data_IF_529055133587
#
_entry.id   IF_529055133587
#
_cell.length_a   1.000
_cell.length_b   1.000
_cell.length_c   1.000
_cell.angle_alpha   90.00
_cell.angle_beta   90.00
_cell.angle_gamma   90.00
#
_symmetry.space_group_name_H-M   'P 1'
#
loop_
_entity.id
_entity.type
_entity.pdbx_description
1 polymer ?
#
# COMPACT_ATOMS: atom_id res chain seq x y z
N UNK A 1 2.09 -4.48 -8.03
CA UNK A 1 1.41 -6.38 -8.04
C UNK A 1 3.22 -6.46 -7.10
N UNK A 2 4.34 -6.39 -7.38
CA UNK A 2 5.58 -6.63 -7.09
C UNK A 2 5.89 -5.62 -5.60
N UNK A 3 5.13 -5.60 -5.29
CA UNK A 3 5.48 -4.42 -3.29
C UNK A 3 5.31 -5.89 -2.58
N UNK A 4 3.63 -6.01 -2.45
CA UNK A 4 2.50 -6.89 -2.22
C UNK A 4 3.22 -8.54 -1.73
N UNK A 5 3.92 -8.87 -2.90
CA UNK A 5 4.81 -10.44 -2.88
C UNK A 5 5.88 -10.08 -1.68
N UNK A 6 6.66 -9.19 -2.40
CA UNK A 6 7.65 -8.85 -1.04
C UNK A 6 7.80 -9.35 0.46
N UNK A 7 5.95 -8.49 1.22
CA UNK A 7 5.34 -9.40 2.42
C UNK A 7 4.72 -10.32 2.58
N UNK A 8 3.87 -11.07 1.80
CA UNK A 8 3.19 -12.25 1.45
C UNK A 8 3.79 -13.04 1.56
N UNK A 9 5.18 -13.48 1.32
CA UNK A 9 6.36 -14.27 0.97
C UNK A 9 6.79 -14.93 2.23
N UNK A 10 7.46 -13.77 2.59
CA UNK A 10 7.86 -14.12 4.56
C UNK A 10 6.98 -14.48 5.49
N UNK A 11 6.22 -14.02 4.92
CA UNK A 11 4.96 -14.17 5.96
C UNK A 11 4.52 -16.15 5.70
N UNK A 12 3.93 -15.92 4.59
CA UNK A 12 4.31 -17.45 4.48
C UNK A 12 4.54 -18.20 4.75
N UNK A 13 5.92 -17.99 4.74
CA UNK A 13 6.87 -18.64 4.66
C UNK A 13 7.30 -19.17 6.80
N UNK A 14 7.20 -18.27 6.95
CA UNK A 14 6.86 -18.21 8.45
C UNK A 14 6.37 -19.13 8.95
N UNK A 15 5.07 -18.25 8.79
CA UNK A 15 4.07 -19.54 9.63
C UNK A 15 3.88 -20.84 8.95
N UNK A 16 4.30 -20.85 7.65
CA UNK A 16 4.93 -22.45 7.04
C UNK A 16 5.34 -23.15 8.26
N UNK A 17 6.74 -22.17 8.27
CA UNK A 17 7.55 -22.95 9.75
C UNK A 17 7.10 -22.94 10.74
N UNK A 18 6.27 -22.33 11.34
CA UNK A 18 5.76 -22.26 12.87
C UNK A 18 4.86 -23.51 13.10
N UNK A 19 3.80 -23.69 12.03
CA UNK A 19 2.77 -24.84 11.83
C UNK A 19 3.67 -26.33 11.86
N UNK A 20 4.81 -26.51 10.68
CA UNK A 20 5.68 -27.35 11.21
C UNK A 20 5.94 -27.72 12.01
N UNK A 21 6.72 -26.72 13.07
CA UNK A 21 7.19 -26.89 14.47
C UNK A 21 6.28 -27.43 15.44
N UNK A 22 5.07 -26.43 15.24
CA UNK A 22 4.26 -26.46 16.91
C UNK A 22 3.23 -27.96 16.50
N UNK A 23 2.96 -28.21 15.27
CA UNK A 23 2.47 -29.54 15.11
C UNK A 23 2.76 -30.65 15.84
N UNK A 24 4.14 -31.28 15.40
CA UNK A 24 4.51 -32.15 15.92
C UNK A 24 4.73 -31.80 17.35
N UNK A 25 4.65 -30.72 17.93
CA UNK A 25 5.16 -30.76 19.47
C UNK A 25 3.76 -30.87 20.28
N UNK A 26 2.42 -30.35 19.76
CA UNK A 26 1.11 -30.93 20.11
C UNK A 26 0.61 -32.26 19.91
N UNK A 27 1.12 -32.85 19.04
CA UNK A 27 1.01 -34.28 18.52
C UNK A 27 1.51 -35.33 19.60
N UNK A 28 2.89 -34.82 20.27
CA UNK A 28 3.99 -35.93 21.25
C UNK A 28 2.96 -35.50 22.99
N UNK A 29 2.75 -34.04 22.82
CA UNK A 29 2.11 -33.88 24.53
C UNK A 29 0.82 -34.04 24.67
N UNK A 30 0.01 -34.30 23.48
CA UNK A 30 -1.69 -34.92 23.52
C UNK A 30 -1.35 -36.51 23.60
N UNK A 31 -0.38 -36.96 23.04
CA UNK A 31 0.17 -38.39 23.12
C UNK A 31 0.32 -39.07 25.08
N UNK A 32 1.50 -38.29 25.23
CA UNK A 32 2.04 -38.08 26.93
C UNK A 32 0.63 -38.17 27.75
N UNK A 33 -0.10 -36.99 27.35
CA UNK A 33 -1.09 -36.73 28.45
C UNK A 33 -2.30 -37.66 28.61
N UNK A 34 -2.58 -38.19 27.53
CA UNK A 34 -3.56 -39.31 27.45
C UNK A 34 -3.15 -40.40 27.87
N UNK A 35 -2.08 -41.00 27.70
CA UNK A 35 -0.87 -41.85 28.56
C UNK A 35 -1.07 -42.21 29.52
N UNK A 36 -0.78 -40.53 30.45
CA UNK A 36 -0.84 -40.41 31.88
C UNK A 36 -2.11 -40.67 32.80
N UNK A 37 -2.98 -40.15 31.73
CA UNK A 37 -4.35 -40.38 32.02
C UNK A 37 -5.08 -41.59 32.34
N UNK A 38 -4.39 -42.39 31.16
CA UNK A 38 -5.29 -43.84 30.99
C UNK A 38 -4.31 -44.47 32.33
N UNK A 39 -2.89 -44.18 32.52
CA UNK A 39 -2.47 -44.75 33.37
C UNK A 39 -3.05 -44.80 34.73
N UNK A 40 -3.69 -43.76 35.34
CA UNK A 40 -4.23 -42.98 36.54
C UNK A 40 -5.05 -44.28 36.63
N UNK A 41 -5.88 -44.20 35.91
CA UNK A 41 -7.87 -44.55 35.48
C UNK A 41 -7.17 -46.13 36.03
N UNK A 42 -6.18 -46.80 35.05
CA UNK A 42 -5.96 -48.10 34.97
C UNK A 42 -5.45 -48.69 36.36
N UNK A 43 -4.53 -48.11 37.48
CA UNK A 43 -4.70 -48.04 38.62
C UNK A 43 -5.20 -48.25 39.50
N UNK A 44 -6.45 -47.19 39.29
CA UNK A 44 -7.74 -47.19 40.46
C UNK A 44 -8.65 -48.60 40.08
N UNK A 45 -8.39 -48.75 38.78
CA UNK A 45 -9.41 -49.78 38.48
C UNK A 45 -8.84 -51.38 38.86
N UNK A 46 -7.78 -51.50 38.77
CA UNK A 46 -6.57 -52.57 39.29
C UNK A 46 -6.93 -52.59 40.60
N UNK A 47 -6.98 -51.55 41.29
CA UNK A 47 -6.99 -51.42 43.35
C UNK A 47 -8.70 -51.51 43.29
N UNK A 48 -9.45 -50.94 42.80
CA UNK A 48 -10.82 -51.51 43.16
C UNK A 48 -11.13 -53.14 42.39
N UNK A 49 -10.24 -53.82 42.00
CA UNK A 49 -10.34 -55.07 41.26
C UNK A 49 -9.76 -56.19 42.34
N UNK A 50 -8.78 -55.34 42.79
CA UNK A 50 -7.95 -56.33 44.01
C UNK A 50 -8.83 -57.31 44.88
N UNK A 51 -9.60 -56.83 45.75
CA UNK A 51 -9.82 -57.07 46.63
C UNK A 51 -11.26 -58.19 46.21
N UNK A 52 -12.19 -58.08 45.28
CA UNK A 52 -12.88 -59.23 44.76
C UNK A 52 -12.06 -60.54 44.21
N UNK A 53 -10.89 -59.94 43.44
CA UNK A 53 -9.87 -60.54 42.61
C UNK A 53 -9.62 -61.68 43.42
N UNK A 54 -8.58 -61.18 44.93
CA UNK A 54 -8.09 -62.24 45.38
C UNK A 54 -8.54 -63.11 46.38
N UNK A 55 -10.11 -62.47 46.91
CA UNK A 55 -11.19 -63.86 46.81
C UNK A 55 -12.05 -64.78 46.14
N UNK A 56 -11.64 -64.47 44.89
CA UNK A 56 -11.92 -65.35 43.97
C UNK A 56 -10.53 -65.96 43.37
N UNK A 57 -9.33 -66.17 43.43
CA UNK A 57 -8.28 -66.54 43.10
C UNK A 57 -8.07 -67.88 44.00
N UNK A 58 -8.66 -67.77 45.46
CA UNK A 58 -7.97 -68.39 46.53
C UNK A 58 -9.18 -69.76 46.50
N UNK A 59 -10.37 -69.37 45.66
CA UNK A 59 -11.41 -70.62 45.73
C UNK A 59 -10.86 -71.86 44.75
N UNK A 60 -10.68 -73.11 45.04
CA UNK A 60 -10.31 -74.01 44.25
C UNK A 60 -11.64 -74.07 42.75
N UNK A 61 -11.33 -74.10 41.96
CA UNK A 61 -12.51 -74.23 40.48
C UNK A 61 -13.22 -72.81 40.66
N UNK A 62 -12.73 -71.78 40.40
CA UNK A 62 -13.00 -70.54 40.44
C UNK A 62 -12.91 -69.78 39.00
N UNK A 63 -12.63 -70.55 37.75
CA UNK A 63 -11.85 -69.82 36.88
C UNK A 63 -13.24 -69.52 36.04
N UNK A 64 -14.55 -69.64 35.65
CA UNK A 64 -15.70 -69.28 35.87
C UNK A 64 -16.30 -67.93 35.96
N UNK A 65 -16.12 -68.18 37.46
CA UNK A 65 -15.99 -66.78 38.34
C UNK A 65 -15.21 -65.59 38.24
N UNK A 66 -14.32 -66.02 37.80
CA UNK A 66 -13.08 -64.61 37.10
C UNK A 66 -13.56 -64.49 35.99
N UNK A 67 -13.76 -65.46 34.34
CA UNK A 67 -13.72 -64.92 33.72
C UNK A 67 -15.35 -63.84 33.48
N UNK A 68 -16.07 -64.34 34.07
CA UNK A 68 -17.37 -63.41 34.01
C UNK A 68 -17.14 -62.27 34.87
N UNK A 69 -16.46 -62.00 35.97
CA UNK A 69 -15.91 -61.06 36.68
C UNK A 69 -15.23 -60.16 35.71
N UNK A 70 -14.23 -60.63 34.72
CA UNK A 70 -13.50 -59.88 33.74
C UNK A 70 -14.19 -59.22 32.84
N UNK A 71 -15.57 -60.01 32.52
CA UNK A 71 -16.12 -59.34 31.50
C UNK A 71 -17.30 -58.52 31.73
N UNK A 72 -17.31 -58.55 33.19
CA UNK A 72 -18.12 -57.54 33.73
C UNK A 72 -17.58 -56.15 33.71
N UNK A 73 -16.52 -56.29 33.84
CA UNK A 73 -15.40 -54.81 33.98
C UNK A 73 -14.73 -54.55 32.58
N UNK A 74 -14.86 -55.31 31.58
CA UNK A 74 -15.13 -55.02 30.57
C UNK A 74 -16.23 -54.31 29.50
N UNK A 75 -17.16 -54.63 30.15
CA UNK A 75 -18.62 -54.02 29.46
C UNK A 75 -18.59 -52.29 30.13
N UNK A 76 -17.98 -52.07 31.51
CA UNK A 76 -17.89 -50.59 31.28
C UNK A 76 -16.12 -50.30 31.67
N UNK A 77 -16.39 -49.21 30.53
CA UNK A 77 -15.01 -47.77 30.40
C UNK A 77 -13.99 -48.88 29.05
N UNK A 78 -14.18 -48.94 27.97
CA UNK A 78 -12.85 -48.89 27.00
C UNK A 78 -11.81 -49.95 27.20
N UNK A 79 -11.85 -50.85 27.97
CA UNK A 79 -10.81 -51.80 28.22
C UNK A 79 -11.31 -52.92 27.26
N UNK A 80 -9.86 -53.30 26.68
CA UNK A 80 -10.14 -54.22 25.06
C UNK A 80 -9.99 -55.78 25.63
N UNK A 81 -9.24 -55.81 26.65
CA UNK A 81 -8.88 -57.00 27.22
C UNK A 81 -8.37 -57.11 28.82
N UNK A 82 -8.37 -58.33 29.20
CA UNK A 82 -8.25 -58.29 31.15
C UNK A 82 -7.18 -59.81 30.94
N UNK A 83 -6.13 -59.46 31.54
CA UNK A 83 -5.56 -60.68 32.25
C UNK A 83 -4.78 -60.89 33.36
N UNK A 84 -4.90 -62.60 33.91
CA UNK A 84 -4.17 -62.52 35.42
C UNK A 84 -3.22 -63.30 35.50
N UNK A 85 -1.77 -62.86 35.75
CA UNK A 85 -0.82 -63.70 35.31
C UNK A 85 -0.29 -64.63 37.04
N UNK A 86 0.20 -65.29 36.80
CA UNK A 86 0.92 -65.80 38.09
C UNK A 86 2.17 -64.91 38.05
N UNK A 87 3.08 -65.18 39.15
CA UNK A 87 4.21 -65.45 39.82
C UNK A 87 5.11 -65.92 38.57
N UNK A 88 4.66 -66.91 37.87
CA UNK A 88 5.73 -67.65 37.78
C UNK A 88 6.05 -67.00 35.82
N UNK A 89 5.12 -66.02 35.40
CA UNK A 89 4.98 -65.34 34.36
C UNK A 89 3.88 -66.36 33.38
N UNK A 90 2.98 -66.64 33.90
CA UNK A 90 1.98 -67.51 33.29
C UNK A 90 0.72 -66.78 33.51
N UNK A 91 -0.24 -67.11 32.27
CA UNK A 91 -0.98 -66.32 32.02
C UNK A 91 -2.34 -67.30 32.62
N UNK A 92 -2.97 -67.46 33.97
CA UNK A 92 -3.76 -67.98 34.19
C UNK A 92 -4.79 -68.29 33.91
N UNK A 93 -5.44 -66.39 33.70
CA UNK A 93 -6.91 -66.08 33.18
C UNK A 93 -7.05 -65.14 32.38
N UNK A 94 -7.42 -65.00 31.25
CA UNK A 94 -7.70 -64.15 30.37
C UNK A 94 -8.81 -64.23 29.80
N UNK A 95 -9.06 -62.92 29.12
CA UNK A 95 -10.57 -62.75 28.70
C UNK A 95 -10.34 -63.71 26.84
N UNK A 96 -11.77 -63.34 26.25
CA UNK A 96 -11.81 -63.97 24.47
C UNK A 96 -11.09 -62.95 23.69
N UNK A 97 -10.75 -61.76 24.07
CA UNK A 97 -10.45 -60.56 23.25
C UNK A 97 -8.95 -60.41 23.67
N UNK A 98 -8.40 -60.87 24.32
CA UNK A 98 -6.89 -61.08 24.52
C UNK A 98 -5.93 -60.80 23.37
N UNK A 99 -5.05 -60.35 23.06
CA UNK A 99 -4.13 -60.37 22.34
C UNK A 99 -3.00 -60.90 22.10
N UNK A 100 -2.56 -62.05 21.57
CA UNK A 100 -1.76 -63.24 21.59
C UNK A 100 -0.28 -62.70 21.58
N UNK A 101 -0.13 -61.19 21.12
CA UNK A 101 1.24 -60.35 21.00
C UNK A 101 1.70 -60.09 22.57
N UNK A 102 0.75 -59.66 23.51
CA UNK A 102 1.12 -59.27 24.72
C UNK A 102 1.10 -60.29 25.64
N UNK A 103 2.40 -60.75 26.20
CA UNK A 103 2.82 -61.38 27.20
C UNK A 103 2.99 -61.08 28.52
N UNK A 104 2.99 -62.20 29.32
CA UNK A 104 2.66 -61.78 30.77
C UNK A 104 4.61 -61.05 31.47
N UNK A 105 4.52 -60.03 31.93
CA UNK A 105 6.34 -59.47 32.52
C UNK A 105 6.70 -60.82 33.25
N UNK A 106 8.03 -60.84 32.99
CA UNK A 106 9.09 -62.06 33.44
C UNK A 106 8.80 -61.28 35.06
N UNK A 107 9.01 -62.08 36.51
CA UNK A 107 9.01 -61.97 37.02
C UNK A 107 10.29 -61.43 37.85
N UNK A 108 10.34 -60.26 38.90
CA UNK A 108 11.41 -59.50 39.10
C UNK A 108 12.83 -58.59 37.89
N UNK A 109 11.43 -58.24 37.04
CA UNK A 109 11.84 -56.98 36.67
C UNK A 109 11.08 -55.78 36.80
N UNK A 110 11.31 -54.65 37.41
CA UNK A 110 10.39 -53.73 37.58
C UNK A 110 9.87 -53.38 36.05
N UNK A 111 8.80 -53.91 35.48
CA UNK A 111 8.43 -53.58 34.05
C UNK A 111 7.61 -52.14 34.35
N UNK A 112 8.10 -51.14 33.20
CA UNK A 112 6.99 -50.18 33.22
C UNK A 112 5.76 -50.59 32.85
N UNK A 113 5.01 -49.77 34.34
CA UNK A 113 3.52 -50.14 34.80
C UNK A 113 2.64 -49.95 33.32
N UNK A 114 3.01 -48.97 32.00
CA UNK A 114 2.65 -49.01 31.13
C UNK A 114 3.24 -49.42 29.91
N UNK A 115 2.63 -49.87 28.72
CA UNK A 115 3.74 -49.63 27.60
C UNK A 115 2.74 -50.17 26.60
N UNK A 116 2.95 -49.35 25.74
CA UNK A 116 2.09 -49.20 23.96
C UNK A 116 2.71 -49.89 23.53
N UNK A 117 1.47 -50.79 22.22
CA UNK A 117 1.93 -52.42 21.83
C UNK A 117 0.79 -51.72 20.64
N UNK A 118 2.07 -51.58 19.27
CA UNK A 118 1.34 -51.76 17.73
C UNK A 118 0.84 -53.06 17.39
N UNK A 119 -0.60 -52.84 17.25
CA UNK A 119 -1.37 -54.10 16.45
C UNK A 119 -1.91 -53.54 15.15
N UNK A 120 -2.25 -54.45 13.88
CA UNK A 120 -2.60 -54.19 12.66
C UNK A 120 -3.95 -53.44 13.43
N UNK A 121 -5.09 -53.83 13.93
CA UNK A 121 -6.23 -52.70 14.79
C UNK A 121 -6.10 -51.72 15.15
N UNK A 122 -4.63 -51.47 15.83
CA UNK A 122 -4.37 -50.31 16.46
C UNK A 122 -3.31 -50.29 17.64
N UNK A 123 -2.95 -49.38 17.96
CA UNK A 123 -2.21 -48.84 19.00
C UNK A 123 -3.02 -49.48 20.32
N UNK A 124 -2.62 -50.54 21.10
CA UNK A 124 -3.00 -51.11 22.76
C UNK A 124 -1.94 -50.51 23.77
N UNK A 125 -3.10 -49.69 24.66
CA UNK A 125 -2.01 -49.46 26.25
C UNK A 125 -2.27 -50.36 27.02
N UNK A 126 -1.09 -51.00 27.48
CA UNK A 126 -0.96 -52.51 28.31
C UNK A 126 -0.52 -52.05 30.21
N UNK A 127 -1.39 -51.96 30.70
CA UNK A 127 -0.92 -51.58 31.52
C UNK A 127 -0.63 -53.16 33.17
N UNK A 128 0.59 -52.95 33.22
CA UNK A 128 0.46 -54.20 34.89
C UNK A 128 0.66 -53.58 35.54
N UNK A 129 -0.61 -54.20 36.36
CA UNK A 129 -0.60 -54.11 38.09
C UNK A 129 -0.10 -55.03 38.98
N UNK A 130 0.25 -55.02 40.03
CA UNK A 130 0.89 -56.44 41.03
C UNK A 130 -0.68 -56.47 41.91
N UNK A 131 -0.89 -57.47 42.30
CA UNK A 131 -1.76 -58.35 42.95
C UNK A 131 -0.99 -58.64 44.19
N UNK A 132 -1.89 -58.22 45.37
CA UNK A 132 -0.99 -58.59 46.99
C UNK A 132 -2.50 -58.85 47.68
N UNK A 133 -2.46 -59.66 48.69
CA UNK A 133 -3.52 -60.13 49.38
C UNK A 133 -2.68 -60.41 50.79
N UNK A 134 -3.54 -59.36 51.63
CA UNK A 134 -2.38 -59.58 53.30
C UNK A 134 -0.74 -59.61 53.42
N UNK A 135 -0.07 -59.11 52.27
CA UNK A 135 0.94 -58.71 52.03
C UNK A 135 1.90 -60.15 51.55
N UNK A 136 1.25 -61.33 50.58
CA UNK A 136 1.76 -61.88 49.85
C UNK A 136 1.17 -61.76 48.34
N UNK A 137 2.17 -61.93 47.52
CA UNK A 137 2.24 -61.15 46.20
C UNK A 137 1.49 -62.36 45.50
N UNK A 138 0.26 -62.53 44.67
CA UNK A 138 -0.57 -63.44 44.32
C UNK A 138 -0.19 -63.42 42.41
N UNK A 139 -0.05 -62.55 42.13
CA UNK A 139 0.35 -62.62 40.60
C UNK A 139 0.28 -60.87 39.84
N UNK A 140 0.42 -61.06 39.14
CA UNK A 140 -0.16 -60.10 38.46
C UNK A 140 -0.91 -59.58 37.33
N UNK A 141 -1.77 -58.25 37.55
CA UNK A 141 -2.94 -57.79 36.89
C UNK A 141 -2.86 -57.61 35.13
N UNK A 142 -2.92 -57.56 33.80
CA UNK A 142 -2.59 -56.94 33.23
C UNK A 142 -3.94 -56.54 32.52
N UNK A 143 -3.89 -55.37 31.82
CA UNK A 143 -5.26 -54.70 31.70
C UNK A 143 -4.46 -54.27 30.14
N UNK A 144 -5.62 -54.29 29.18
CA UNK A 144 -5.30 -53.63 28.03
C UNK A 144 -6.37 -52.69 27.42
N UNK A 145 -5.92 -51.29 27.08
CA UNK A 145 -6.91 -50.67 26.53
C UNK A 145 -6.80 -49.95 25.05
N UNK A 146 -8.16 -49.94 24.53
CA UNK A 146 -7.78 -49.26 23.04
C UNK A 146 -7.44 -47.74 22.68
N UNK A 147 -6.27 -47.70 22.15
CA UNK A 147 -6.07 -46.23 21.93
C UNK A 147 -6.37 -45.68 20.22
N UNK A 148 -7.36 -46.94 19.94
CA UNK A 148 -7.19 -46.40 18.03
C UNK A 148 -8.28 -44.84 18.11
N UNK A 149 -8.85 -45.03 19.13
CA UNK A 149 -9.29 -43.05 19.47
C UNK A 149 -8.56 -41.88 19.25
N UNK A 150 -7.68 -42.24 20.14
CA UNK A 150 -6.58 -41.09 20.26
C UNK A 150 -5.65 -40.96 18.80
N UNK A 151 -5.53 -41.69 18.03
CA UNK A 151 -4.81 -42.05 16.98
C UNK A 151 -5.89 -40.74 15.65
N UNK A 152 -7.43 -41.67 15.71
CA UNK A 152 -8.41 -40.87 14.97
C UNK A 152 -8.97 -39.14 15.52
N UNK A 153 -8.50 -39.33 16.57
CA UNK A 153 -8.76 -37.75 17.16
C UNK A 153 -7.78 -36.83 16.68
N UNK A 154 -6.25 -37.34 17.23
CA UNK A 154 -4.85 -36.96 16.89
C UNK A 154 -5.05 -36.57 15.08
N UNK A 155 -5.35 -36.97 13.93
CA UNK A 155 -5.16 -36.77 12.85
C UNK A 155 -6.78 -35.65 12.62
N UNK A 156 -7.39 -35.51 13.16
CA UNK A 156 -8.38 -34.43 13.03
C UNK A 156 -8.21 -33.20 13.81
N UNK A 157 -7.27 -33.42 14.89
CA UNK A 157 -6.79 -32.45 15.42
C UNK A 157 -5.73 -31.22 14.92
N UNK A 158 -4.79 -32.42 14.18
CA UNK A 158 -4.09 -32.05 13.03
C UNK A 158 -4.41 -31.04 11.86
N UNK A 159 -5.49 -31.38 11.53
CA UNK A 159 -5.80 -31.20 10.25
C UNK A 159 -6.98 -29.59 11.01
N UNK A 160 -7.64 -29.67 12.04
CA UNK A 160 -7.49 -28.43 12.24
C UNK A 160 -6.70 -27.48 12.66
N UNK A 161 -5.95 -27.82 13.29
CA UNK A 161 -4.81 -26.74 13.74
C UNK A 161 -4.12 -26.06 12.50
N UNK A 162 -4.01 -27.21 11.24
CA UNK A 162 -3.41 -26.18 9.77
C UNK A 162 -4.41 -25.35 9.60
N UNK A 163 -5.52 -25.70 9.38
CA UNK A 163 -6.49 -24.56 8.58
C UNK A 163 -6.62 -23.73 9.38
N UNK A 164 -6.11 -23.72 11.02
CA UNK A 164 -6.19 -22.56 11.75
C UNK A 164 -5.15 -21.80 11.57
N UNK A 165 -3.60 -22.03 11.10
CA UNK A 165 -2.63 -21.67 10.62
C UNK A 165 -2.83 -20.68 9.39
N UNK A 166 -3.69 -21.47 8.40
CA UNK A 166 -3.47 -21.28 7.31
C UNK A 166 -4.85 -19.96 7.01
N UNK A 167 -5.58 -20.11 8.07
CA UNK A 167 -6.74 -19.00 8.10
C UNK A 167 -6.39 -17.93 8.64
N UNK A 168 -5.52 -17.74 9.25
CA UNK A 168 -4.20 -16.44 10.25
C UNK A 168 -3.22 -16.03 9.38
N UNK A 169 -2.85 -16.77 8.52
CA UNK A 169 -1.85 -16.40 7.47
C UNK A 169 -3.07 -15.96 6.32
N UNK A 170 -4.18 -16.14 5.53
CA UNK A 170 -5.05 -15.38 4.80
C UNK A 170 -5.36 -14.39 5.16
N UNK A 171 -5.64 -14.37 6.50
CA UNK A 171 -6.39 -13.03 7.33
C UNK A 171 -5.21 -11.69 7.89
N UNK A 172 -3.81 -12.44 7.74
CA UNK A 172 -3.20 -10.84 7.97
C UNK A 172 -2.50 -10.86 6.21
N UNK A 173 -2.67 -11.35 5.49
CA UNK A 173 -2.27 -10.97 3.99
C UNK A 173 -3.16 -10.30 3.94
N UNK A 174 -4.65 -10.85 3.89
CA UNK A 174 -5.48 -9.71 3.12
C UNK A 174 -5.38 -8.35 4.28
N UNK A 175 -5.11 -8.28 5.35
CA UNK A 175 -4.86 -6.38 6.27
C UNK A 175 -3.71 -6.09 5.36
N UNK A 176 -2.24 -7.12 5.61
CA UNK A 176 -1.34 -6.15 4.66
C UNK A 176 -1.73 -5.84 3.22
N UNK A 177 -2.10 -6.54 2.50
CA UNK A 177 -2.60 -6.26 1.32
C UNK A 177 -3.34 -4.70 1.15
N UNK A 178 -4.55 -4.79 2.18
CA UNK A 178 -5.39 -3.41 2.81
C UNK A 178 -4.43 -2.49 2.69
N UNK A 179 -3.68 -2.69 3.95
CA UNK A 179 -2.80 -1.40 4.39
C UNK A 179 -1.91 -1.05 3.28
N UNK A 180 -1.20 -1.84 2.16
CA UNK A 180 -0.09 -1.22 1.35
C UNK A 180 -1.17 -0.34 0.59
N UNK A 181 -2.88 -1.50 -0.28
CA UNK A 181 -3.18 -0.50 -1.02
C UNK A 181 -4.01 0.97 -0.43
N UNK A 182 -3.83 0.90 0.78
CA UNK A 182 -4.76 2.14 1.49
C UNK A 182 -3.32 3.25 1.30
N UNK A 183 -2.20 2.73 1.83
CA UNK A 183 -1.00 3.56 2.14
C UNK A 183 -0.64 4.45 0.73
N UNK A 184 -0.69 3.47 -0.44
CA UNK A 184 -0.65 3.63 -1.93
C UNK A 184 -1.43 4.58 -1.85
N UNK A 185 -2.82 4.73 -2.63
CA UNK A 185 -3.73 5.00 -2.19
C UNK A 185 -3.29 6.51 -1.85
N UNK A 186 -3.25 6.74 -0.55
CA UNK A 186 -2.94 8.01 0.30
C UNK A 186 -1.79 8.31 -0.08
N UNK A 187 -0.59 8.17 -0.59
CA UNK A 187 0.77 8.58 -0.49
C UNK A 187 0.35 9.14 -1.92
N UNK A 188 -0.23 8.46 -3.28
CA UNK A 188 -0.42 9.34 -4.37
C UNK A 188 -1.50 9.89 -4.57
N UNK A 189 -2.15 10.01 -3.57
CA UNK A 189 -3.65 11.45 -3.60
C UNK A 189 -2.61 12.63 -2.78
N UNK A 190 -1.85 12.21 -1.15
CA UNK A 190 -1.32 13.26 -1.57
C UNK A 190 0.16 14.30 -2.11
N UNK A 191 0.59 12.85 -2.91
CA UNK A 191 1.84 13.92 -3.89
C UNK A 191 0.97 14.05 -5.47
N UNK A 192 -0.48 13.69 -5.42
CA UNK A 192 -1.22 14.55 -6.66
C UNK A 192 -1.52 15.72 -6.15
N UNK A 193 -1.80 15.80 -5.07
CA UNK A 193 -2.12 17.27 -4.32
C UNK A 193 -0.96 17.94 -4.30
N UNK A 194 0.21 17.72 -3.64
CA UNK A 194 1.13 18.71 -3.78
C UNK A 194 1.51 19.18 -4.96
N UNK A 195 1.62 18.51 -6.20
CA UNK A 195 2.30 18.64 -7.54
C UNK A 195 0.47 19.29 -8.17
N UNK A 196 -0.55 19.41 -7.81
CA UNK A 196 -1.59 19.83 -8.45
C UNK A 196 -1.63 21.49 -7.90
N UNK A 197 -1.17 21.88 -7.34
CA UNK A 197 -1.00 23.15 -6.50
C UNK A 197 -2.00 24.18 -6.17
N UNK A 198 -3.20 23.02 -5.84
CA UNK A 198 -4.22 23.04 -4.98
C UNK A 198 -4.24 23.55 -3.62
N UNK A 199 -2.75 23.87 -3.08
CA UNK A 199 -2.78 24.55 -2.09
C UNK A 199 -2.94 26.14 -2.03
N UNK A 200 -2.97 26.82 -3.32
CA UNK A 200 -2.83 28.12 -3.42
C UNK A 200 -4.40 29.11 -3.97
N UNK A 201 -5.57 28.04 -3.80
CA UNK A 201 -6.74 28.73 -3.60
C UNK A 201 -7.40 27.65 -3.41
N UNK A 202 -8.15 28.37 -2.16
CA UNK A 202 -9.56 28.07 -0.94
C UNK A 202 -10.20 26.92 -1.01
N UNK A 203 -9.65 25.79 -0.56
CA UNK A 203 -10.38 24.83 0.08
C UNK A 203 -10.60 24.79 1.95
N UNK A 204 -12.13 25.41 2.32
CA UNK A 204 -12.23 25.44 3.36
C UNK A 204 -12.63 23.45 3.19
N UNK A 205 -12.08 23.03 4.75
CA UNK A 205 -12.28 21.74 5.42
C UNK A 205 -11.75 20.68 4.33
N UNK A 206 -10.97 20.03 4.31
CA UNK A 206 -10.60 18.73 3.63
C UNK A 206 -9.21 17.67 3.92
N UNK A 207 -8.90 16.59 4.65
CA UNK A 207 -8.01 16.25 4.86
C UNK A 207 -6.66 16.81 5.19
N UNK A 208 -6.71 16.60 6.73
CA UNK A 208 -5.47 17.07 7.22
C UNK A 208 -4.08 15.65 7.13
N UNK A 209 -3.10 16.14 6.72
CA UNK A 209 -1.91 15.41 6.76
C UNK A 209 -1.75 16.08 8.60
N UNK A 210 -2.29 15.38 9.38
CA UNK A 210 -1.73 15.49 10.81
C UNK A 210 -0.20 15.09 11.19
N UNK A 211 0.53 15.45 10.53
CA UNK A 211 1.87 14.71 11.02
C UNK A 211 2.49 16.42 11.43
N UNK A 212 2.30 16.50 12.65
CA UNK A 212 2.92 17.84 13.30
C UNK A 212 4.93 17.36 13.33
N UNK A 213 5.01 16.53 13.41
CA UNK A 213 6.58 16.35 12.92
C UNK A 213 6.85 16.91 11.78
N UNK A 214 6.30 16.93 10.68
CA UNK A 214 6.83 17.00 9.17
C UNK A 214 6.28 18.78 9.32
N UNK A 215 5.82 19.40 10.16
CA UNK A 215 5.82 20.99 9.72
C UNK A 215 6.93 21.79 9.74
N UNK A 216 8.27 21.32 10.31
CA UNK A 216 9.61 21.97 10.10
C UNK A 216 9.48 22.03 9.11
N UNK A 217 9.74 21.04 8.25
CA UNK A 217 10.69 20.76 7.44
C UNK A 217 9.65 21.56 6.34
N UNK A 218 8.47 21.03 6.14
CA UNK A 218 7.51 22.07 5.26
C UNK A 218 7.81 23.28 5.13
N UNK A 219 8.00 23.98 6.09
CA UNK A 219 8.29 25.54 5.80
C UNK A 219 9.66 25.65 5.41
N UNK A 220 10.65 24.80 5.96
CA UNK A 220 12.15 25.11 5.39
C UNK A 220 11.93 24.67 3.40
N UNK A 221 11.20 23.41 3.26
CA UNK A 221 10.66 23.20 1.43
C UNK A 221 9.72 24.34 1.29
N UNK A 222 8.94 25.01 2.00
CA UNK A 222 8.23 26.58 1.26
C UNK A 222 9.40 27.39 1.05
N UNK A 223 9.97 27.88 1.93
CA UNK A 223 11.48 28.58 1.99
C UNK A 223 12.23 28.55 0.66
N UNK A 224 12.48 27.22 0.11
CA UNK A 224 13.69 26.55 -0.74
C UNK A 224 12.64 26.47 -2.27
N UNK A 225 11.74 26.58 -1.80
CA UNK A 225 11.07 26.82 -3.26
C UNK A 225 10.44 28.39 -3.58
N UNK A 226 10.13 28.79 -2.40
CA UNK A 226 10.34 30.57 -2.55
C UNK A 226 11.74 30.93 -3.26
N UNK A 227 12.58 30.43 -2.77
CA UNK A 227 13.99 30.61 -3.15
C UNK A 227 14.38 30.43 -4.25
N UNK A 228 13.92 29.36 -5.09
CA UNK A 228 13.98 28.81 -6.26
C UNK A 228 13.06 29.71 -7.21
N UNK A 229 12.30 29.87 -6.80
CA UNK A 229 11.37 31.19 -7.66
C UNK A 229 11.53 32.13 -8.08
N UNK A 230 12.70 32.70 -6.49
CA UNK A 230 12.65 34.04 -6.62
C UNK A 230 14.88 34.13 -8.27
N UNK A 231 14.97 32.98 -7.40
CA UNK A 231 16.25 32.58 -8.75
C UNK A 231 15.72 32.68 -9.81
N UNK A 232 14.85 31.86 -10.29
CA UNK A 232 14.02 31.59 -11.41
C UNK A 232 13.64 32.49 -12.32
N UNK A 233 12.77 33.58 -11.45
CA UNK A 233 12.58 34.86 -11.46
C UNK A 233 13.79 35.92 -12.41
N UNK A 234 14.86 35.71 -11.67
CA UNK A 234 15.83 36.54 -11.66
C UNK A 234 16.95 35.95 -13.01
N UNK A 235 16.47 34.45 -13.50
CA UNK A 235 17.37 33.79 -14.27
C UNK A 235 16.06 34.10 -15.38
N UNK A 236 14.96 34.50 -15.54
CA UNK A 236 14.20 35.05 -16.38
C UNK A 236 14.24 36.23 -17.09
N UNK A 237 14.60 37.24 -15.95
CA UNK A 237 14.53 38.91 -16.56
C UNK A 237 16.45 38.88 -17.18
N UNK A 238 16.96 37.75 -17.01
CA UNK A 238 18.55 37.81 -17.72
C UNK A 238 18.27 37.12 -18.96
N UNK A 239 17.62 35.54 -18.82
CA UNK A 239 17.50 35.19 -20.34
C UNK A 239 16.92 35.99 -21.59
N UNK A 240 16.33 37.34 -20.96
CA UNK A 240 15.73 37.91 -22.34
C UNK A 240 17.16 38.87 -22.65
N UNK A 241 18.33 38.84 -22.30
CA UNK A 241 19.32 39.48 -22.36
C UNK A 241 20.79 38.84 -22.71
N UNK A 242 20.43 37.43 -22.74
CA UNK A 242 21.92 36.45 -23.05
C UNK A 242 21.52 35.32 -23.44
N UNK A 243 21.18 35.18 -24.59
CA UNK A 243 20.76 34.34 -25.57
C UNK A 243 21.67 34.01 -26.43
N UNK A 244 22.03 33.14 -26.95
CA UNK A 244 23.35 32.71 -28.23
C UNK A 244 23.56 34.04 -28.96
N UNK A 245 22.88 34.82 -29.02
CA UNK A 245 22.96 36.25 -29.85
C UNK A 245 23.35 37.68 -29.27
N UNK A 246 23.89 37.59 -28.32
CA UNK A 246 24.39 38.54 -27.37
C UNK A 246 25.07 39.60 -27.57
N UNK A 247 25.71 39.67 -28.89
CA UNK A 247 25.99 40.59 -29.48
C UNK A 247 24.62 41.52 -30.58
N UNK A 248 23.69 40.86 -30.69
CA UNK A 248 22.89 41.80 -31.32
C UNK A 248 21.98 43.14 -31.12
N UNK A 249 22.21 43.86 -31.57
CA UNK A 249 21.86 44.80 -31.69
C UNK A 249 20.02 44.73 -31.09
N UNK A 250 19.12 45.16 -30.24
CA UNK A 250 17.67 44.91 -30.73
C UNK A 250 17.23 45.10 -32.60
N UNK A 251 16.41 43.68 -32.64
CA UNK A 251 16.02 43.92 -33.97
C UNK A 251 14.44 43.46 -33.82
N UNK A 252 13.73 44.08 -35.21
CA UNK A 252 12.13 43.83 -35.21
C UNK A 252 11.78 42.83 -34.87
N UNK A 253 12.38 42.04 -35.66
CA UNK A 253 11.79 40.47 -35.50
C UNK A 253 11.66 40.14 -33.96
N UNK A 254 12.37 40.33 -33.37
CA UNK A 254 12.47 39.60 -31.88
C UNK A 254 11.01 40.32 -31.21
N UNK A 255 10.76 41.68 -31.49
CA UNK A 255 9.65 42.46 -30.86
C UNK A 255 8.03 41.66 -31.43
N UNK A 256 8.55 41.29 -32.59
CA UNK A 256 7.11 41.17 -33.50
C UNK A 256 6.82 39.55 -32.63
N UNK A 257 8.08 38.60 -32.19
CA UNK A 257 7.81 37.51 -31.81
C UNK A 257 7.07 37.26 -30.22
N UNK A 258 7.56 38.30 -29.27
CA UNK A 258 7.02 38.88 -28.28
C UNK A 258 5.32 38.90 -28.23
N UNK A 259 5.42 40.21 -28.81
CA UNK A 259 4.20 40.72 -29.43
C UNK A 259 3.20 39.72 -30.22
N UNK A 260 3.49 38.64 -30.80
CA UNK A 260 2.95 37.87 -31.24
C UNK A 260 2.33 36.77 -30.69
N UNK A 261 2.91 36.08 -29.58
CA UNK A 261 3.01 35.47 -28.40
C UNK A 261 2.10 35.76 -27.11
N UNK A 262 2.65 37.07 -27.12
CA UNK A 262 1.77 37.86 -25.90
C UNK A 262 0.23 38.50 -26.32
N UNK A 263 0.08 38.79 -27.74
CA UNK A 263 -0.90 39.51 -27.95
C UNK A 263 -2.24 38.94 -29.04
N UNK A 264 -1.73 37.17 -29.11
CA UNK A 264 -2.66 36.23 -29.50
C UNK A 264 -2.78 36.92 -31.09
N UNK A 265 -2.56 37.86 -31.53
CA UNK A 265 -2.50 37.87 -32.96
C UNK A 265 -3.48 39.31 -33.12
N UNK A 266 -4.24 39.93 -31.73
CA UNK A 266 -4.53 41.71 -32.06
C UNK A 266 -3.71 42.53 -32.70
N UNK A 267 -4.65 44.02 -33.64
CA UNK A 267 -3.90 44.81 -34.35
C UNK A 267 -3.51 45.98 -33.03
N UNK A 268 -2.23 46.60 -33.89
CA UNK A 268 -1.37 47.55 -32.75
C UNK A 268 -2.35 49.03 -33.08
N UNK A 269 -2.98 49.20 -32.47
CA UNK A 269 -3.38 50.79 -32.78
C UNK A 269 -2.71 51.63 -31.95
N UNK A 270 -1.88 52.61 -32.57
CA UNK A 270 -1.48 53.89 -31.86
C UNK A 270 -2.36 55.36 -32.01
N UNK A 271 -2.89 55.95 -31.17
CA UNK A 271 -3.33 57.35 -31.02
C UNK A 271 -2.38 58.32 -30.62
N UNK A 272 -2.30 59.27 -31.20
CA UNK A 272 -1.52 60.03 -31.07
C UNK A 272 -1.82 61.06 -31.34
N UNK A 273 -1.61 63.20 -31.16
CA UNK A 273 -1.94 64.02 -31.71
C UNK A 273 -0.69 64.23 -32.87
N UNK A 274 0.26 63.61 -32.61
CA UNK A 274 1.25 63.85 -33.68
C UNK A 274 1.42 62.59 -34.96
N UNK A 275 1.18 62.47 -36.52
CA UNK A 275 1.73 61.59 -36.91
C UNK A 275 3.18 61.93 -37.04
N UNK A 276 3.61 60.74 -37.75
CA UNK A 276 4.88 60.32 -37.96
C UNK A 276 5.59 61.04 -39.56
N UNK A 277 4.64 61.36 -40.60
CA UNK A 277 4.86 61.30 -41.59
C UNK A 277 4.00 62.71 -42.33
N UNK A 278 4.28 63.93 -42.52
CA UNK A 278 3.42 65.16 -43.18
C UNK A 278 3.66 64.98 -44.20
N UNK A 279 2.95 65.26 -45.28
CA UNK A 279 3.16 65.91 -46.47
C UNK A 279 2.46 67.54 -47.24
N UNK A 280 4.01 68.36 -47.40
CA UNK A 280 3.55 69.83 -47.27
C UNK A 280 3.75 69.91 -48.84
N UNK A 281 3.02 70.78 -49.11
CA UNK A 281 2.43 71.26 -50.39
C UNK A 281 3.92 72.55 -50.59
N UNK A 282 4.69 71.91 -51.59
CA UNK A 282 5.79 73.02 -52.21
C UNK A 282 6.35 73.33 -54.03
N UNK A 283 6.73 74.28 -53.81
CA UNK A 283 7.08 74.78 -55.25
C UNK A 283 7.25 73.97 -56.22
N UNK A 284 7.83 72.62 -55.43
CA UNK A 284 8.44 71.34 -56.59
C UNK A 284 7.00 70.52 -56.48
N UNK A 285 6.51 70.39 -55.72
CA UNK A 285 5.34 69.22 -55.78
C UNK A 285 5.31 68.94 -54.14
N UNK A 286 5.00 67.54 -54.15
CA UNK A 286 4.33 67.26 -52.51
C UNK A 286 5.25 66.58 -52.45
N UNK A 287 6.22 67.00 -50.83
CA UNK A 287 7.15 66.46 -49.89
C UNK A 287 6.82 66.08 -48.54
N UNK A 288 7.47 64.99 -48.48
CA UNK A 288 7.50 64.01 -47.30
C UNK A 288 8.17 64.41 -46.23
N UNK A 289 7.51 65.33 -45.44
CA UNK A 289 8.66 65.66 -44.04
C UNK A 289 8.60 64.99 -42.70
N UNK A 290 9.44 64.18 -41.96
CA UNK A 290 9.34 63.65 -40.66
C UNK A 290 9.28 65.09 -39.73
N UNK A 291 7.79 65.18 -39.03
CA UNK A 291 8.37 66.26 -37.40
C UNK A 291 9.54 65.83 -36.75
N UNK A 292 10.33 66.80 -35.79
CA UNK A 292 11.02 66.16 -34.75
C UNK A 292 10.02 66.01 -33.65
N UNK A 293 9.70 64.60 -33.46
CA UNK A 293 8.48 63.92 -32.32
C UNK A 293 9.10 63.03 -31.41
N UNK A 294 9.81 62.98 -30.09
CA UNK A 294 10.30 62.55 -29.32
C UNK A 294 8.96 60.31 -29.26
N UNK A 295 8.03 60.93 -29.10
CA UNK A 295 6.94 59.92 -29.67
C UNK A 295 7.10 59.19 -30.90
N UNK A 296 7.19 59.79 -32.16
CA UNK A 296 7.65 58.99 -33.21
C UNK A 296 8.91 58.26 -32.92
N UNK A 297 9.91 58.81 -32.98
CA UNK A 297 10.67 58.62 -32.29
C UNK A 297 10.89 57.09 -32.05
N UNK A 298 9.60 56.77 -30.89
CA UNK A 298 9.82 56.05 -29.96
C UNK A 298 9.49 54.86 -30.40
N UNK A 299 7.96 54.90 -31.13
CA UNK A 299 6.87 53.82 -31.46
C UNK A 299 7.17 53.91 -33.08
N UNK A 300 8.09 54.64 -33.73
CA UNK A 300 8.15 53.84 -34.99
C UNK A 300 8.49 53.02 -35.51
N UNK A 301 9.83 52.29 -34.52
CA UNK A 301 10.10 51.01 -34.89
C UNK A 301 9.43 50.06 -34.69
N UNK A 302 8.53 50.38 -33.38
CA UNK A 302 7.23 49.12 -33.00
C UNK A 302 6.17 49.18 -33.88
N UNK A 303 5.92 49.96 -34.41
CA UNK A 303 5.08 50.14 -35.87
C UNK A 303 5.14 50.02 -37.17
N UNK A 304 6.76 49.81 -37.53
CA UNK A 304 7.09 49.63 -38.19
C UNK A 304 7.49 47.64 -38.28
N UNK A 305 7.38 46.72 -37.05
CA UNK A 305 7.62 45.91 -36.57
C UNK A 305 6.03 45.11 -36.81
N UNK A 306 5.00 45.98 -36.31
CA UNK A 306 3.54 45.26 -36.33
C UNK A 306 2.76 45.54 -37.17
N UNK A 307 3.12 46.18 -38.19
CA UNK A 307 1.83 46.58 -39.14
C UNK A 307 1.10 47.25 -38.80
N UNK A 308 1.15 47.35 -37.39
CA UNK A 308 -0.09 48.42 -37.42
C UNK A 308 -1.16 49.68 -37.62
N UNK A 309 -1.72 50.24 -37.17
CA UNK A 309 -2.06 51.56 -37.72
C UNK A 309 -1.94 52.73 -36.74
N UNK A 310 -1.74 53.47 -36.86
CA UNK A 310 -1.44 55.45 -36.64
C UNK A 310 -2.43 56.01 -36.69
N UNK A 311 -3.40 56.37 -35.75
CA UNK A 311 -3.84 57.35 -35.86
C UNK A 311 -3.60 58.90 -35.14
N UNK A 312 -3.97 59.59 -36.26
CA UNK A 312 -2.90 60.98 -35.99
C UNK A 312 -3.64 62.22 -36.42
N UNK A 313 -3.89 63.40 -36.02
CA UNK A 313 -4.15 64.68 -36.55
C UNK A 313 -3.98 64.80 -38.15
N UNK A 314 -4.27 65.06 -39.27
CA UNK A 314 -3.27 65.42 -40.75
C UNK A 314 -2.69 66.90 -40.74
N UNK A 315 -1.92 67.45 -40.19
CA UNK A 315 -1.41 68.74 -39.75
C UNK A 315 -0.48 69.48 -41.12
N UNK A 316 -0.17 68.44 -42.23
CA UNK A 316 0.50 69.04 -43.72
C UNK A 316 -0.83 69.68 -44.86
N UNK A 317 -0.21 70.55 -45.35
CA UNK A 317 -0.63 71.12 -46.48
C UNK A 317 -1.39 70.31 -47.45
N UNK A 318 -0.53 69.09 -47.71
CA UNK A 318 -0.76 68.34 -48.51
C UNK A 318 -1.55 67.15 -48.37
N UNK A 319 -1.63 66.76 -46.71
CA UNK A 319 -1.77 65.64 -46.26
C UNK A 319 -3.39 65.19 -46.90
N UNK A 320 -4.38 66.00 -46.92
CA UNK A 320 -5.79 65.74 -47.63
C UNK A 320 -6.25 64.89 -48.73
N UNK A 321 -4.82 65.22 -49.69
CA UNK A 321 -4.73 65.35 -51.36
C UNK A 321 -3.87 63.82 -51.38
N UNK A 322 -3.40 63.75 -50.28
CA UNK A 322 -2.48 62.27 -50.22
C UNK A 322 -2.89 60.77 -49.53
N UNK A 323 -4.42 61.33 -49.43
CA UNK A 323 -5.05 59.99 -48.33
C UNK A 323 -5.65 59.03 -49.14
N UNK A 324 -5.84 57.95 -49.29
CA UNK A 324 -7.24 57.16 -49.88
C UNK A 324 -8.48 57.91 -49.33
N UNK A 325 -9.72 56.99 -49.71
CA UNK A 325 -10.96 57.38 -49.83
C UNK A 325 -11.82 56.96 -48.35
N UNK A 326 -10.68 56.57 -47.40
CA UNK A 326 -10.99 56.19 -45.65
C UNK A 326 -9.79 56.88 -45.15
N UNK A 327 -8.88 58.18 -45.06
CA UNK A 327 -8.27 59.10 -44.82
C UNK A 327 -6.96 58.25 -44.46
N UNK A 328 -6.81 56.94 -45.20
CA UNK A 328 -5.36 56.19 -44.58
C UNK A 328 -4.76 56.78 -45.85
N UNK A 329 -2.84 56.49 -45.42
CA UNK A 329 -2.06 56.79 -46.42
C UNK A 329 -1.17 55.41 -45.91
N UNK A 330 -0.37 54.85 -46.78
CA UNK A 330 1.04 53.96 -46.30
C UNK A 330 2.39 54.71 -46.27
N UNK A 331 3.36 53.97 -44.94
CA UNK A 331 4.45 54.68 -44.85
C UNK A 331 5.22 53.76 -44.36
N UNK A 332 6.78 54.14 -44.20
CA UNK A 332 7.60 55.10 -45.32
C UNK A 332 6.74 55.13 -46.58
N UNK A 333 7.10 56.14 -47.39
CA UNK A 333 7.06 55.80 -48.59
C UNK A 333 7.77 54.58 -49.57
N UNK A 334 8.99 55.08 -49.30
CA UNK A 334 10.00 54.11 -49.66
C UNK A 334 9.79 52.66 -49.46
N UNK A 335 9.20 52.18 -48.35
CA UNK A 335 8.91 50.82 -48.33
C UNK A 335 7.77 51.03 -47.25
N UNK A 336 6.51 50.96 -47.78
CA UNK A 336 5.29 50.79 -46.91
C UNK A 336 5.16 49.31 -45.89
N UNK A 337 5.05 50.10 -44.60
CA UNK A 337 5.02 48.75 -43.49
C UNK A 337 4.03 48.95 -42.61
N UNK A 338 3.89 50.28 -42.45
CA UNK A 338 1.95 50.43 -41.31
C UNK A 338 1.48 51.68 -42.02
N UNK A 339 0.58 51.58 -41.13
CA UNK A 339 -0.72 52.51 -42.23
C UNK A 339 -0.58 53.62 -40.83
N UNK A 340 -0.90 55.10 -41.81
CA UNK A 340 -1.46 56.25 -41.10
C UNK A 340 -3.25 56.42 -41.35
N UNK A 341 -3.62 56.56 -40.38
CA UNK A 341 -4.99 57.07 -40.25
C UNK A 341 -5.44 58.44 -40.21
N UNK A 342 -5.83 59.09 -40.94
CA UNK A 342 -5.56 60.83 -40.89
C UNK A 342 -7.00 61.16 -39.80
N UNK A 343 -6.84 62.18 -38.98
CA UNK A 343 -8.13 62.44 -38.40
C UNK A 343 -8.01 64.30 -38.78
N UNK A 344 -9.63 64.81 -39.52
CA UNK A 344 -9.56 65.91 -39.63
C UNK A 344 -9.84 67.05 -38.87
N UNK A 345 -8.78 67.97 -38.07
CA UNK A 345 -9.88 68.53 -37.47
C UNK A 345 -9.97 70.23 -37.96
N UNK A 346 -11.07 70.70 -37.08
CA UNK A 346 -11.39 72.34 -37.88
C UNK A 346 -10.34 72.97 -37.33
N UNK A 347 -10.25 74.64 -37.77
CA UNK A 347 -9.56 75.34 -37.58
C UNK A 347 -9.25 75.67 -35.95
N UNK A 348 -11.22 75.93 -35.78
CA UNK A 348 -11.23 76.12 -34.22
C UNK A 348 -11.18 75.38 -33.18
N UNK A 349 -11.25 73.80 -33.78
CA UNK A 349 -10.61 72.36 -32.84
C UNK A 349 -9.04 72.63 -32.86
N UNK A 350 -8.25 73.26 -33.65
CA UNK A 350 -7.00 72.82 -33.79
C UNK A 350 -6.73 74.49 -32.82
N UNK A 351 -7.07 75.21 -33.11
CA UNK A 351 -6.94 76.52 -31.62
C UNK A 351 -7.13 76.21 -30.81
N UNK A 352 -8.26 75.67 -30.27
CA UNK A 352 -8.93 75.46 -29.29
C UNK A 352 -8.21 74.74 -28.26
N UNK A 353 -7.08 73.10 -29.16
CA UNK A 353 -6.45 72.49 -28.22
C UNK A 353 -5.19 72.92 -27.67
N UNK A 354 -4.22 73.95 -29.07
CA UNK A 354 -3.20 74.05 -28.95
C UNK A 354 -3.51 75.55 -28.02
N UNK A 355 -4.38 76.46 -28.22
CA UNK A 355 -4.36 77.83 -27.82
C UNK A 355 -5.14 78.28 -26.46
N UNK A 356 -6.01 77.40 -26.77
CA UNK A 356 -7.54 77.44 -25.93
C UNK A 356 -7.44 77.22 -24.14
N UNK A 357 -6.30 77.40 -24.11
CA UNK A 357 -5.90 77.33 -22.11
C UNK A 357 -4.74 78.53 -22.05
N UNK A 358 -5.32 79.31 -22.40
CA UNK A 358 -4.60 81.14 -22.07
C UNK A 358 -6.20 81.68 -21.52
#
# INVERSE_FOLDING_TARGET
>A
MRLSLRFIVPLGIALAAIAYAVVPLVDRLTLQWFVRDLEIRSTTIANAAQEPLTALVREPRARQKVLRYFERIIQDERIFAIGFCDLAGKMLYATNTFPESVRCPQAGKAASRSRLVQLERGPLHVSVNPVSAEGEALGELVIVHDMSFVQRRSADTKKYIFYLFAAIAAVVALITVVIAEISWRGWVAGIKGLISGEMLLGAPDGLGVTAPELRPIAKDLQALVRDLEAERHARDESQILWGPNALATWSPEMLRGVLREKLLGDEILVVSNREPFLHVQTDEGVVVQRPASGLVTALEPVMRACSGTWIAHGGGSADRDTVDRQDHVMVPPEKPSYRIRRVWLSKEEEQGYYYGLA
#
